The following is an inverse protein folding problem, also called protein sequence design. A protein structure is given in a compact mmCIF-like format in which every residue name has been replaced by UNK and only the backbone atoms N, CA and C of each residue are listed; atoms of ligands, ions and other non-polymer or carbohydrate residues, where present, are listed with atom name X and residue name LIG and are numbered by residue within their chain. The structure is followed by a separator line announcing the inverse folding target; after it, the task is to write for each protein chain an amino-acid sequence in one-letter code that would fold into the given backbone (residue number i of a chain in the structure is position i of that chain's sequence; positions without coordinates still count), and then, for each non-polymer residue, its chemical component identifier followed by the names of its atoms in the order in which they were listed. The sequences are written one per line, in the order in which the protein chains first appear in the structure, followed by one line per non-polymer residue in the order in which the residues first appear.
data_IF_072554149451
#
_entry.id   IF_072554149451
#
_cell.length_a   1.000
_cell.length_b   1.000
_cell.length_c   1.000
_cell.angle_alpha   90.00
_cell.angle_beta   90.00
_cell.angle_gamma   90.00
#
_symmetry.space_group_name_H-M   'P 1'
#
loop_
_entity.id
_entity.type
_entity.pdbx_description
1 polymer ?
#
# COMPACT_ATOMS: atom_id res chain seq x y z
N UNK A 1 -31.58 10.55 -11.33
CA UNK A 1 -32.68 11.34 -11.66
C UNK A 1 -31.86 12.56 -11.83
N UNK A 2 -31.35 13.22 -10.83
CA UNK A 2 -30.35 14.33 -10.79
C UNK A 2 -29.53 14.70 -11.31
N UNK A 3 -28.33 13.38 -11.70
CA UNK A 3 -27.88 14.13 -12.76
C UNK A 3 -27.94 13.73 -14.15
N UNK A 4 -28.85 13.37 -14.46
CA UNK A 4 -29.72 13.55 -15.99
C UNK A 4 -30.14 14.88 -16.01
N UNK A 5 -31.23 15.48 -15.03
CA UNK A 5 -31.92 16.43 -14.82
C UNK A 5 -30.49 17.87 -14.78
N UNK A 6 -29.53 17.85 -14.42
CA UNK A 6 -28.37 18.16 -14.33
C UNK A 6 -27.68 18.32 -15.80
N UNK A 7 -28.29 17.33 -16.76
CA UNK A 7 -26.88 17.01 -17.93
C UNK A 7 -25.97 16.59 -17.85
N UNK A 8 -25.36 15.91 -17.11
CA UNK A 8 -24.30 15.20 -16.24
C UNK A 8 -24.39 13.77 -16.44
N UNK A 9 -25.29 13.16 -17.52
CA UNK A 9 -25.29 11.37 -17.76
C UNK A 9 -24.15 10.74 -18.41
N UNK A 10 -23.10 11.49 -19.01
CA UNK A 10 -22.33 11.45 -19.39
C UNK A 10 -20.85 11.27 -18.58
N UNK A 11 -20.87 12.27 -17.42
CA UNK A 11 -19.73 11.84 -16.50
C UNK A 11 -20.02 10.38 -16.00
N UNK A 12 -18.29 10.58 -15.64
CA UNK A 12 -17.62 8.88 -14.70
C UNK A 12 -18.56 9.03 -13.44
N UNK A 13 -18.93 7.96 -13.40
CA UNK A 13 -19.69 7.79 -11.83
C UNK A 13 -18.92 6.16 -11.29
N UNK A 14 -18.67 6.41 -10.02
CA UNK A 14 -18.27 5.46 -9.41
C UNK A 14 -19.00 5.60 -7.97
N UNK A 15 -19.41 4.14 -7.38
CA UNK A 15 -19.97 3.63 -6.21
C UNK A 15 -19.20 2.66 -5.38
N UNK A 16 -19.06 3.23 -4.46
CA UNK A 16 -17.68 2.66 -3.35
C UNK A 16 -18.57 1.58 -2.62
N UNK A 17 -18.05 0.14 -2.95
CA UNK A 17 -18.54 -1.07 -1.84
C UNK A 17 -17.46 -1.43 -1.15
N UNK A 18 -17.47 -0.37 0.17
CA UNK A 18 -16.77 -0.22 0.90
C UNK A 18 -17.52 -0.87 2.70
N UNK A 19 -16.43 -1.39 3.43
CA UNK A 19 -17.15 -1.66 4.49
C UNK A 19 -18.77 -2.52 3.88
N UNK A 20 -20.02 -2.15 4.97
CA UNK A 20 -20.79 -2.79 4.60
C UNK A 20 -21.70 -2.77 3.48
N UNK A 21 -21.46 -1.44 2.42
CA UNK A 21 -22.28 -1.44 1.43
C UNK A 21 -21.53 -2.63 0.34
N UNK A 22 -20.82 -3.22 0.55
CA UNK A 22 -20.47 -4.39 0.13
C UNK A 22 -21.32 -5.85 0.67
N UNK A 23 -21.88 -5.93 1.58
CA UNK A 23 -22.97 -6.63 1.77
C UNK A 23 -24.48 -6.19 1.32
N UNK A 24 -24.71 -4.89 0.73
CA UNK A 24 -25.84 -4.92 0.16
C UNK A 24 -26.10 -4.69 -1.58
N UNK A 25 -24.10 -5.44 -1.70
CA UNK A 25 -23.90 -5.21 -3.22
C UNK A 25 -24.20 -6.75 -3.88
N UNK A 26 -23.70 -7.69 -2.99
CA UNK A 26 -24.08 -9.51 -3.47
C UNK A 26 -25.50 -9.33 -2.74
N UNK A 27 -25.99 -8.90 -1.39
CA UNK A 27 -27.48 -9.29 -1.06
C UNK A 27 -27.49 -10.96 -0.21
N UNK A 28 -28.37 -11.07 0.21
CA UNK A 28 -28.31 -12.27 1.09
C UNK A 28 -29.57 -12.99 1.57
N UNK A 29 -29.41 -14.05 2.29
CA UNK A 29 -30.48 -14.70 2.52
C UNK A 29 -31.67 -15.09 1.91
N UNK A 30 -31.82 -14.84 0.60
CA UNK A 30 -32.79 -15.05 -0.39
C UNK A 30 -32.89 -13.83 -1.31
N UNK A 31 -32.54 -12.53 -0.82
CA UNK A 31 -32.52 -11.04 -0.94
C UNK A 31 -31.44 -11.21 -2.55
N UNK A 32 -32.26 -10.77 -3.09
CA UNK A 32 -31.14 -9.97 -3.94
C UNK A 32 -30.49 -8.36 -3.89
N UNK A 33 -29.31 -8.47 -3.88
CA UNK A 33 -28.50 -7.23 -3.83
C UNK A 33 -28.55 -6.09 -5.23
N UNK A 34 -27.90 -5.02 -5.05
CA UNK A 34 -27.66 -3.96 -5.99
C UNK A 34 -26.85 -4.81 -7.40
N UNK A 35 -26.40 -5.53 -6.92
CA UNK A 35 -25.33 -5.96 -8.28
C UNK A 35 -26.61 -6.92 -9.39
N UNK A 36 -27.74 -7.24 -8.77
CA UNK A 36 -28.87 -7.26 -9.99
C UNK A 36 -29.78 -5.82 -10.37
N UNK A 37 -29.77 -4.75 -9.93
CA UNK A 37 -30.14 -3.56 -10.59
C UNK A 37 -28.98 -2.90 -11.46
N UNK A 38 -30.05 -2.51 -12.66
CA UNK A 38 -29.37 -1.87 -14.09
C UNK A 38 -28.82 -0.80 -13.71
N UNK A 39 -29.30 0.20 -12.86
CA UNK A 39 -28.53 1.31 -12.30
C UNK A 39 -27.51 1.77 -12.44
N UNK A 40 -26.06 0.36 -11.51
CA UNK A 40 -25.21 0.50 -11.98
C UNK A 40 -23.87 -0.11 -13.47
N UNK A 41 -24.57 -0.03 -14.46
CA UNK A 41 -24.25 -0.66 -15.75
C UNK A 41 -23.62 0.13 -16.33
N UNK A 42 -23.56 1.53 -15.61
CA UNK A 42 -22.28 2.38 -16.44
C UNK A 42 -21.77 3.50 -15.49
N UNK A 43 -21.53 2.29 -14.36
CA UNK A 43 -21.18 3.07 -12.77
C UNK A 43 -19.75 1.93 -12.81
N UNK A 44 -18.60 2.47 -12.06
CA UNK A 44 -17.36 2.13 -11.68
C UNK A 44 -17.47 1.63 -10.27
N UNK A 45 -17.08 -0.01 -9.99
CA UNK A 45 -17.47 -0.59 -9.19
C UNK A 45 -16.47 -0.30 -7.79
N UNK A 46 -16.05 0.58 -7.03
CA UNK A 46 -14.58 1.02 -6.34
C UNK A 46 -14.24 -0.57 -5.21
N UNK A 47 -14.01 -1.27 -5.05
CA UNK A 47 -14.08 -2.76 -4.02
C UNK A 47 -12.78 -1.62 -3.34
N UNK A 48 -12.63 -2.54 -1.95
CA UNK A 48 -11.64 -1.95 -1.15
C UNK A 48 -10.84 -3.19 -0.88
N UNK A 49 -9.71 -2.93 -0.06
CA UNK A 49 -8.93 -3.84 1.06
C UNK A 49 -10.45 -3.73 2.10
N UNK A 50 -9.81 -4.44 3.18
CA UNK A 50 -10.22 -4.71 4.57
C UNK A 50 -9.69 -3.39 5.73
N UNK A 51 -9.40 -2.21 5.26
CA UNK A 51 -8.70 -1.46 5.77
C UNK A 51 -6.81 -1.62 6.35
N UNK A 52 -6.50 -2.56 6.15
CA UNK A 52 -4.78 -3.11 6.98
C UNK A 52 -3.88 -3.52 5.69
N UNK A 53 -4.76 -3.29 4.26
CA UNK A 53 -3.48 -3.56 3.18
C UNK A 53 -4.18 -4.83 2.68
N UNK A 54 -5.06 -5.51 2.93
CA UNK A 54 -5.55 -7.54 2.45
C UNK A 54 -6.55 -6.88 1.86
N UNK A 55 -6.86 -7.12 0.16
CA UNK A 55 -8.20 -6.87 -0.77
C UNK A 55 -8.93 -7.79 -0.10
N UNK A 56 -10.39 -7.59 -0.42
CA UNK A 56 -11.11 -8.42 -0.18
C UNK A 56 -11.61 -9.21 -0.85
N UNK A 57 -13.00 -9.25 -1.51
CA UNK A 57 -13.49 -9.34 -2.73
C UNK A 57 -13.37 -8.99 -3.63
N UNK A 58 -12.72 -10.39 -4.77
CA UNK A 58 -12.66 -9.71 -6.31
C UNK A 58 -13.51 -10.24 -7.25
N UNK A 59 -13.67 -9.24 -8.20
CA UNK A 59 -14.59 -9.65 -9.92
C UNK A 59 -14.31 -11.17 -9.92
N UNK A 60 -15.70 -12.11 -10.17
CA UNK A 60 -15.36 -13.18 -10.90
C UNK A 60 -15.51 -13.06 -11.89
N UNK A 61 -15.05 -14.40 -12.87
CA UNK A 61 -14.55 -14.27 -14.31
C UNK A 61 -15.84 -13.76 -14.88
N UNK A 62 -17.02 -14.00 -14.56
CA UNK A 62 -18.49 -13.30 -15.51
C UNK A 62 -18.46 -11.56 -15.43
N UNK A 63 -17.77 -11.29 -14.67
CA UNK A 63 -18.22 -9.68 -14.50
C UNK A 63 -16.46 -8.78 -14.08
N UNK A 64 -15.35 -9.68 -14.57
CA UNK A 64 -14.29 -8.79 -14.54
C UNK A 64 -14.28 -8.29 -15.51
N UNK A 65 -14.68 -8.22 -16.92
CA UNK A 65 -14.34 -7.52 -17.80
C UNK A 65 -15.38 -6.75 -18.47
N UNK A 66 -16.25 -6.38 -17.37
CA UNK A 66 -17.29 -5.00 -17.45
C UNK A 66 -17.21 -4.00 -17.87
N UNK A 67 -18.09 -3.70 -19.33
CA UNK A 67 -17.30 -1.95 -19.28
C UNK A 67 -17.12 -0.93 -18.61
N UNK A 68 -17.81 -0.52 -17.68
CA UNK A 68 -17.52 0.59 -16.53
C UNK A 68 -16.09 0.19 -16.35
N UNK A 69 -15.86 -0.70 -15.77
CA UNK A 69 -14.38 -1.25 -15.22
C UNK A 69 -14.52 -1.11 -13.79
N UNK A 70 -14.04 -1.49 -12.93
CA UNK A 70 -13.29 -1.37 -11.18
C UNK A 70 -12.31 -0.70 -10.85
N UNK A 71 -12.46 -0.71 -9.63
CA UNK A 71 -11.73 0.50 -8.96
C UNK A 71 -11.17 -0.45 -7.63
N UNK A 72 -9.94 -0.02 -7.07
CA UNK A 72 -9.54 -0.15 -5.66
C UNK A 72 -9.03 0.68 -4.56
N UNK A 73 -10.14 0.84 -3.88
CA UNK A 73 -9.32 1.25 -2.52
C UNK A 73 -8.57 0.61 -1.46
N UNK A 74 -7.00 1.07 -1.14
CA UNK A 74 -6.27 0.71 -0.55
C UNK A 74 -5.91 1.44 0.72
N UNK A 75 -5.24 1.18 1.70
CA UNK A 75 -4.83 1.94 2.47
C UNK A 75 -2.99 1.44 3.09
N UNK A 76 -2.70 2.82 3.24
CA UNK A 76 -0.93 2.83 3.95
C UNK A 76 -1.14 3.65 5.43
N UNK A 77 -2.46 3.89 5.94
CA UNK A 77 -3.07 4.69 6.91
C UNK A 77 -4.44 4.28 7.10
N UNK A 78 -4.96 4.00 8.46
CA UNK A 78 -6.64 3.93 9.13
C UNK A 78 -6.21 4.28 10.31
N UNK A 79 -7.36 5.01 10.21
CA UNK A 79 -8.40 5.07 11.60
C UNK A 79 -9.03 4.35 11.98
N UNK A 80 -9.39 3.58 13.57
CA UNK A 80 -10.08 2.59 13.15
C UNK A 80 -9.69 1.15 13.53
N UNK A 81 -10.93 0.50 14.17
CA UNK A 81 -11.02 -0.75 14.80
C UNK A 81 -9.78 -1.83 13.40
N UNK A 82 -8.93 -3.06 14.26
CA UNK A 82 -9.02 -3.19 15.92
C UNK A 82 -7.97 -2.10 16.36
N UNK A 83 -7.21 -1.47 15.55
CA UNK A 83 -6.23 -0.80 16.10
C UNK A 83 -6.24 0.29 15.31
N UNK A 84 -5.86 1.64 15.24
CA UNK A 84 -5.37 2.17 14.32
C UNK A 84 -3.91 2.15 13.64
N UNK A 85 -3.66 2.91 12.36
CA UNK A 85 -1.91 3.34 12.10
C UNK A 85 -2.09 3.92 11.49
N UNK A 86 -1.73 5.07 11.96
CA UNK A 86 -1.67 6.63 11.70
C UNK A 86 -0.36 7.35 11.33
N UNK A 87 0.65 6.61 12.99
CA UNK A 87 1.85 7.71 13.16
C UNK A 87 3.21 7.71 11.67
N UNK A 88 3.50 6.05 11.40
CA UNK A 88 4.49 6.39 10.42
C UNK A 88 4.55 4.82 9.73
N UNK A 89 5.46 4.80 8.44
CA UNK A 89 5.00 4.33 7.92
C UNK A 89 5.30 2.23 8.27
N UNK A 90 4.36 1.73 7.99
CA UNK A 90 4.60 0.03 8.30
C UNK A 90 4.26 -0.71 7.23
N UNK A 91 3.95 -0.33 6.04
CA UNK A 91 3.65 -1.13 4.95
C UNK A 91 5.13 -1.42 4.15
N UNK A 92 5.37 -2.60 3.90
CA UNK A 92 6.34 -3.26 3.03
C UNK A 92 5.85 -3.40 1.70
N UNK A 93 6.72 -2.84 0.81
CA UNK A 93 6.46 -2.90 -0.89
C UNK A 93 6.35 -4.20 -1.10
N UNK A 94 6.68 -5.40 -0.82
CA UNK A 94 5.99 -6.72 -1.27
C UNK A 94 4.91 -7.05 -1.58
N UNK A 95 4.26 -6.81 0.22
CA UNK A 95 2.90 -6.69 0.32
C UNK A 95 1.63 -5.92 -0.96
N UNK A 96 2.34 -4.68 -0.35
CA UNK A 96 1.81 -3.78 -1.83
C UNK A 96 1.88 -4.33 -3.45
N UNK A 97 3.38 -4.90 -3.98
CA UNK A 97 3.09 -5.70 -4.89
C UNK A 97 1.48 -7.03 -5.43
N UNK A 98 2.12 -7.64 -4.25
CA UNK A 98 0.82 -9.07 -3.79
C UNK A 98 0.03 -8.57 -3.79
N UNK A 99 -0.97 -7.48 -3.72
CA UNK A 99 -1.76 -7.60 -3.46
C UNK A 99 -2.56 -6.35 -4.35
N UNK A 100 -1.64 -5.69 -5.07
CA UNK A 100 -2.19 -4.89 -6.11
C UNK A 100 -2.24 -5.56 -7.22
N UNK A 101 -1.15 -6.43 -7.74
CA UNK A 101 -0.95 -6.70 -8.78
C UNK A 101 -1.66 -8.25 -8.64
N UNK A 102 -2.55 -9.13 -7.73
CA UNK A 102 -3.25 -9.84 -7.34
C UNK A 102 -5.20 -8.94 -7.94
N UNK A 103 -5.03 -7.84 -7.68
CA UNK A 103 -6.52 -7.06 -8.03
C UNK A 103 -6.43 -6.91 -9.59
N UNK A 104 -4.85 -6.06 -10.08
CA UNK A 104 -5.18 -5.92 -11.52
C UNK A 104 -4.99 -7.12 -12.23
N UNK A 105 -4.74 -8.71 -12.08
CA UNK A 105 -5.05 -9.79 -12.35
C UNK A 105 -6.90 -10.04 -12.40
N UNK A 106 -7.45 -9.50 -11.50
CA UNK A 106 -8.91 -9.95 -11.11
C UNK A 106 -9.55 -9.08 -12.29
N UNK A 107 -9.11 -7.89 -12.55
CA UNK A 107 -8.94 -7.00 -14.06
C UNK A 107 -9.91 -5.27 -13.05
N UNK A 108 -9.46 -5.55 -11.95
CA UNK A 108 -9.34 -3.93 -11.58
C UNK A 108 -8.45 -3.34 -11.63
N UNK A 109 -8.67 -1.87 -12.45
CA UNK A 109 -7.87 -1.34 -13.86
C UNK A 109 -8.05 -0.02 -13.72
N UNK A 110 -9.05 0.21 -13.52
CA UNK A 110 -9.82 1.64 -14.29
C UNK A 110 -9.63 2.78 -13.07
N UNK A 111 -9.65 2.49 -12.00
CA UNK A 111 -9.26 3.05 -10.47
C UNK A 111 -8.65 3.27 -9.70
N UNK A 112 -7.63 3.61 -9.09
CA UNK A 112 -6.48 3.20 -8.34
C UNK A 112 -6.57 4.18 -7.48
N UNK A 113 -7.03 4.11 -6.16
CA UNK A 113 -6.59 4.99 -5.00
C UNK A 113 -6.26 4.09 -3.73
N UNK A 114 -5.53 5.09 -3.03
CA UNK A 114 -4.71 4.62 -1.78
C UNK A 114 -4.56 5.97 -0.82
N UNK A 115 -5.68 5.37 0.66
CA UNK A 115 -5.43 6.37 2.02
C UNK A 115 -3.95 6.12 1.98
N UNK A 116 -3.43 7.71 2.41
CA UNK A 116 -1.81 7.89 2.54
C UNK A 116 -1.99 8.70 4.34
N UNK A 117 -2.58 8.77 4.72
CA UNK A 117 -3.11 9.73 6.02
C UNK A 117 -2.83 11.26 5.78
N UNK A 118 -1.83 11.24 6.47
CA UNK A 118 -1.00 13.00 6.23
C UNK A 118 0.13 12.71 5.19
N UNK A 119 -0.08 12.25 4.16
CA UNK A 119 1.11 11.60 3.38
C UNK A 119 2.57 11.74 3.70
N UNK A 120 3.36 12.23 4.91
CA UNK A 120 4.23 11.64 5.41
C UNK A 120 3.96 11.10 6.81
N UNK A 121 4.65 10.03 6.48
CA UNK A 121 6.19 9.52 6.04
C UNK A 121 5.90 8.93 5.13
N UNK A 122 5.07 8.54 4.29
CA UNK A 122 4.74 7.27 3.18
C UNK A 122 5.01 7.43 1.83
N UNK A 123 5.90 8.49 1.49
CA UNK A 123 6.52 9.13 0.08
C UNK A 123 7.18 7.91 -0.66
N UNK A 124 7.67 6.57 -0.09
CA UNK A 124 8.22 5.63 -0.35
C UNK A 124 6.99 4.55 -1.35
N UNK A 125 6.50 4.55 -0.39
CA UNK A 125 5.01 3.29 -0.49
C UNK A 125 4.00 3.80 -2.01
N UNK A 126 3.85 5.10 -1.86
CA UNK A 126 2.88 5.97 -2.27
C UNK A 126 3.64 6.42 -3.75
N UNK A 127 5.44 6.34 -3.69
CA UNK A 127 5.96 6.63 -5.33
C UNK A 127 5.61 5.37 -5.82
N UNK A 128 5.65 4.40 -5.02
CA UNK A 128 5.86 2.62 -5.53
C UNK A 128 4.48 2.39 -6.30
N UNK A 129 3.37 2.30 -5.48
CA UNK A 129 2.23 2.22 -5.75
C UNK A 129 1.52 3.09 -7.17
N UNK A 130 2.05 4.24 -7.22
CA UNK A 130 1.82 5.05 -8.20
C UNK A 130 2.85 4.54 -9.64
N UNK A 131 3.48 4.17 -9.27
CA UNK A 131 4.04 3.81 -10.20
C UNK A 131 3.91 2.12 -10.75
N UNK A 132 3.66 1.77 -10.18
CA UNK A 132 2.61 0.16 -10.56
C UNK A 132 1.75 0.77 -11.13
N UNK A 133 0.56 1.47 -10.96
CA UNK A 133 -0.47 1.74 -11.42
C UNK A 133 0.09 2.32 -12.62
N UNK A 134 0.73 3.08 -12.79
CA UNK A 134 1.36 4.22 -14.30
C UNK A 134 1.82 2.92 -15.33
N UNK A 135 2.68 1.89 -14.76
CA UNK A 135 3.26 0.82 -15.56
C UNK A 135 3.51 -0.21 -15.20
N UNK A 136 2.24 -0.75 -15.02
CA UNK A 136 2.02 -2.23 -14.90
C UNK A 136 2.58 -3.52 -14.98
N UNK A 137 2.79 -3.19 -16.78
CA UNK A 137 3.38 -3.77 -17.53
C UNK A 137 5.32 -3.84 -17.06
N UNK A 138 6.01 -2.98 -16.71
CA UNK A 138 7.51 -3.09 -16.23
C UNK A 138 7.38 -3.52 -14.77
N UNK A 139 6.11 -3.40 -13.68
CA UNK A 139 6.21 -4.01 -12.41
C UNK A 139 5.54 -4.72 -11.99
N UNK A 140 4.84 -5.07 -12.84
CA UNK A 140 3.65 -6.03 -12.10
C UNK A 140 3.93 -7.43 -12.26
N UNK A 141 2.73 -8.44 -12.58
CA UNK A 141 2.57 -9.97 -12.42
C UNK A 141 4.58 -10.38 -13.27
N UNK A 142 4.50 -9.63 -14.13
CA UNK A 142 5.80 -10.05 -14.96
C UNK A 142 7.28 -9.92 -14.23
N UNK A 143 6.88 -9.13 -12.97
CA UNK A 143 7.92 -8.45 -12.27
C UNK A 143 8.58 -9.03 -11.28
N UNK A 144 7.69 -10.18 -10.53
CA UNK A 144 7.97 -11.13 -9.20
C UNK A 144 9.58 -10.81 -8.42
N UNK A 145 9.28 -10.15 -7.41
CA UNK A 145 10.22 -10.10 -6.54
C UNK A 145 11.59 -9.30 -6.81
N UNK A 146 10.61 -8.43 -7.43
CA UNK A 146 11.63 -6.88 -8.02
C UNK A 146 11.24 -5.73 -7.15
N UNK A 147 10.70 -5.80 -6.39
CA UNK A 147 10.59 -4.19 -5.50
C UNK A 147 11.68 -3.79 -4.72
N UNK A 148 12.92 -4.25 -4.82
CA UNK A 148 14.41 -4.09 -4.52
C UNK A 148 15.07 -3.47 -5.54
N UNK A 149 14.69 -3.71 -6.60
CA UNK A 149 15.07 -2.74 -7.71
C UNK A 149 14.10 -1.31 -7.49
N UNK A 150 13.17 -1.54 -7.61
CA UNK A 150 12.16 0.20 -7.25
C UNK A 150 12.72 0.76 -6.37
N UNK A 151 13.55 -0.03 -4.81
CA UNK A 151 13.98 0.69 -3.79
C UNK A 151 15.24 1.70 -4.21
N UNK A 152 15.88 0.76 -5.09
CA UNK A 152 17.19 0.92 -5.18
C UNK A 152 17.34 2.16 -6.15
N UNK A 153 16.11 2.06 -7.00
CA UNK A 153 16.22 3.03 -7.98
C UNK A 153 15.66 4.37 -7.16
N UNK A 154 14.61 4.42 -6.44
CA UNK A 154 13.78 5.36 -5.88
C UNK A 154 14.96 6.61 -5.00
N UNK A 155 15.74 5.49 -4.34
CA UNK A 155 17.34 5.76 -3.20
C UNK A 155 17.83 6.68 -4.14
N UNK A 156 18.74 6.08 -5.31
CA UNK A 156 19.13 6.70 -6.41
C UNK A 156 18.56 8.14 -6.79
N UNK A 157 17.31 8.00 -7.05
CA UNK A 157 16.81 9.46 -7.59
C UNK A 157 16.78 10.53 -6.28
N UNK A 158 16.45 10.00 -4.72
CA UNK A 158 16.68 11.04 -3.34
C UNK A 158 17.74 11.48 -3.76
N UNK A 159 18.90 10.97 -3.21
CA UNK A 159 20.16 11.06 -2.87
C UNK A 159 21.37 10.99 -4.00
N UNK A 160 21.34 10.55 -5.43
CA UNK A 160 22.28 9.96 -6.11
C UNK A 160 22.82 11.57 -6.90
N UNK A 161 22.27 12.84 -6.61
CA UNK A 161 22.74 13.63 -6.71
C UNK A 161 24.00 13.83 -5.99
N UNK A 162 23.72 13.67 -4.98
CA UNK A 162 24.89 14.27 -4.08
C UNK A 162 25.91 13.03 -3.29
N UNK A 163 25.16 11.66 -3.71
CA UNK A 163 25.86 10.79 -2.85
C UNK A 163 26.17 9.69 -4.37
N UNK A 164 27.31 9.77 -4.20
CA UNK A 164 27.71 8.85 -5.42
C UNK A 164 28.89 7.68 -4.76
N UNK A 165 28.53 7.30 -3.62
CA UNK A 165 29.49 6.03 -3.11
C UNK A 165 27.62 4.96 -3.24
N UNK A 166 28.09 4.15 -4.04
CA UNK A 166 26.81 3.02 -4.48
C UNK A 166 26.71 2.02 -2.55
N UNK A 167 27.80 2.22 -2.21
CA UNK A 167 28.08 1.31 -0.42
C UNK A 167 26.70 1.85 0.28
N UNK A 168 26.57 3.31 0.06
CA UNK A 168 26.10 4.26 1.07
C UNK A 168 24.35 4.22 0.64
N UNK A 169 24.26 4.33 -0.55
CA UNK A 169 22.79 4.10 -1.41
C UNK A 169 22.34 2.35 -0.99
N UNK A 170 23.31 1.77 -1.16
CA UNK A 170 22.55 0.26 -0.51
C UNK A 170 22.60 0.32 0.75
N UNK A 171 23.34 1.17 1.63
CA UNK A 171 23.01 1.42 2.88
C UNK A 171 21.89 1.64 3.06
N UNK A 172 21.74 2.70 2.71
CA UNK A 172 20.01 3.53 3.02
C UNK A 172 19.22 2.42 2.13
N UNK A 173 18.74 2.15 1.33
CA UNK A 173 18.25 0.67 0.49
C UNK A 173 17.77 -0.02 1.82
N UNK A 174 18.52 -0.77 2.36
CA UNK A 174 18.73 -1.62 3.49
C UNK A 174 17.91 -1.28 4.46
N UNK A 175 18.34 0.15 5.17
CA UNK A 175 17.65 0.30 6.28
C UNK A 175 15.81 1.08 6.06
N UNK A 176 15.46 1.55 4.59
CA UNK A 176 14.40 1.49 4.56
C UNK A 176 13.33 0.02 4.25
N UNK A 177 13.82 -0.84 3.58
CA UNK A 177 13.28 -2.06 3.46
C UNK A 177 13.29 -2.65 4.87
N UNK A 178 14.70 -2.47 5.92
CA UNK A 178 14.44 -3.09 7.53
C UNK A 178 13.64 -3.09 7.95
N UNK A 179 13.22 -1.12 7.56
CA UNK A 179 12.50 -0.61 8.92
C UNK A 179 10.92 -0.92 8.26
N UNK A 180 10.71 -0.76 7.03
CA UNK A 180 9.40 -1.31 6.63
C UNK A 180 8.67 -2.78 7.00
N UNK A 181 9.83 -3.79 6.91
CA UNK A 181 9.71 -4.77 7.20
C UNK A 181 9.60 -5.11 8.82
N UNK A 182 10.22 -4.46 9.52
CA UNK A 182 9.60 -4.67 11.46
C UNK A 182 8.48 -4.26 11.80
N UNK A 183 8.30 -3.16 10.93
CA UNK A 183 6.63 -2.17 11.49
C UNK A 183 5.64 -3.28 10.55
N UNK A 184 5.83 -3.48 8.94
CA UNK A 184 5.26 -4.65 8.86
C UNK A 184 4.58 -5.96 9.57
N UNK A 185 5.68 -5.95 10.38
CA UNK A 185 5.46 -7.39 11.24
C UNK A 185 4.52 -7.21 12.43
N UNK A 186 4.56 -6.13 13.11
CA UNK A 186 3.50 -5.39 14.00
C UNK A 186 3.61 -3.64 13.85
N UNK A 187 2.84 -3.36 13.83
CA UNK A 187 2.49 -1.96 13.48
C UNK A 187 2.50 -1.38 15.22
N UNK A 188 3.02 0.01 14.66
CA UNK A 188 3.77 0.70 16.12
C UNK A 188 2.64 0.59 17.55
N UNK A 189 1.32 1.29 16.78
CA UNK A 189 0.24 1.71 18.04
C UNK A 189 -0.41 -0.01 18.24
N UNK A 190 0.11 -0.92 17.43
CA UNK A 190 -0.52 -2.46 17.98
C UNK A 190 0.74 -2.79 18.50
N UNK A 191 2.19 -2.38 18.82
CA UNK A 191 2.90 -2.83 19.70
C UNK A 191 2.74 -2.79 20.89
N UNK A 192 3.22 -4.32 21.83
CA UNK A 192 3.10 -4.13 23.24
C UNK A 192 3.95 -5.31 23.92
N UNK A 193 4.36 -5.35 25.26
CA UNK A 193 5.01 -5.95 25.97
C UNK A 193 5.03 -7.77 25.66
N UNK A 194 3.75 -8.01 25.49
CA UNK A 194 3.43 -9.19 25.15
C UNK A 194 3.57 -9.87 23.79
N UNK A 195 3.45 -8.87 22.38
CA UNK A 195 3.39 -9.71 21.39
C UNK A 195 5.12 -9.87 21.09
N UNK A 196 6.08 -10.35 21.58
CA UNK A 196 6.97 -11.27 21.50
C UNK A 196 7.34 -11.69 22.64
N UNK A 197 7.14 -13.30 22.85
CA UNK A 197 7.72 -13.98 23.71
C UNK A 197 9.18 -13.77 24.23
N UNK A 198 9.09 -13.72 25.46
CA UNK A 198 10.71 -13.50 26.27
C UNK A 198 11.51 -14.38 25.88
N UNK A 199 11.04 -15.59 26.28
CA UNK A 199 12.02 -17.26 26.03
C UNK A 199 11.66 -18.07 25.10
N UNK A 200 10.86 -17.69 24.48
CA UNK A 200 10.33 -18.91 23.35
C UNK A 200 11.04 -18.59 22.18
N UNK A 201 11.80 -20.00 21.75
CA UNK A 201 12.58 -19.82 20.40
C UNK A 201 13.28 -18.51 20.18
N UNK A 202 14.20 -17.64 21.03
CA UNK A 202 14.92 -16.22 21.28
C UNK A 202 14.36 -15.11 19.97
N UNK A 203 12.78 -14.99 20.23
CA UNK A 203 11.96 -13.99 19.41
C UNK A 203 12.94 -12.55 19.91
N UNK A 204 12.45 -12.49 21.20
CA UNK A 204 12.54 -11.18 21.52
C UNK A 204 14.01 -10.57 21.19
N UNK A 205 15.18 -11.44 21.87
CA UNK A 205 16.69 -11.45 21.33
C UNK A 205 17.01 -10.97 20.41
N UNK A 206 15.98 -12.07 18.98
CA UNK A 206 16.22 -11.27 17.79
C UNK A 206 15.57 -10.26 17.49
N UNK A 207 14.76 -10.25 18.18
CA UNK A 207 14.06 -8.92 18.05
C UNK A 207 14.84 -7.51 18.15
N UNK A 208 15.57 -7.57 18.91
CA UNK A 208 16.08 -6.34 19.78
C UNK A 208 17.23 -6.43 18.94
N UNK A 209 18.35 -7.58 18.33
CA UNK A 209 19.43 -7.64 18.10
C UNK A 209 19.22 -6.92 16.58
N UNK A 210 18.11 -6.92 15.21
CA UNK A 210 17.65 -6.49 14.29
C UNK A 210 17.61 -5.08 14.63
N UNK A 211 16.30 -4.76 16.03
CA UNK A 211 16.42 -3.10 16.13
C UNK A 211 17.80 -2.39 16.49
N UNK A 212 18.31 -2.97 17.17
CA UNK A 212 20.15 -2.58 17.66
C UNK A 212 21.15 -2.61 16.00
N UNK A 213 20.40 -3.07 15.45
CA UNK A 213 21.79 -3.27 14.32
C UNK A 213 21.07 -2.62 13.17
N UNK A 214 19.81 -1.79 12.88
CA UNK A 214 19.17 -1.21 12.22
C UNK A 214 19.25 0.25 12.52
N UNK A 215 19.15 0.48 13.91
CA UNK A 215 19.75 1.97 14.52
C UNK A 215 21.26 1.96 14.50
N UNK A 216 22.31 1.18 14.97
CA UNK A 216 23.23 1.37 14.54
C UNK A 216 23.75 1.98 13.04
N UNK A 217 23.64 0.95 12.29
CA UNK A 217 23.51 1.47 10.81
C UNK A 217 22.83 2.60 10.20
N UNK A 218 21.99 2.99 10.93
CA UNK A 218 21.23 4.44 10.45
C UNK A 218 22.15 5.48 11.15
N UNK A 219 22.78 5.38 12.14
CA UNK A 219 23.75 6.50 13.37
C UNK A 219 24.86 6.99 12.19
N UNK A 220 25.66 5.44 12.00
CA UNK A 220 26.92 5.53 10.94
C UNK A 220 26.30 5.80 9.86
N UNK A 221 25.48 5.73 8.83
CA UNK A 221 24.90 6.29 7.52
C UNK A 221 24.49 7.56 8.02
N UNK A 222 24.10 8.58 9.14
CA UNK A 222 24.47 9.69 9.26
C UNK A 222 25.66 10.52 8.69
N UNK A 223 26.67 10.12 9.90
CA UNK A 223 28.19 10.24 9.37
C UNK A 223 28.13 10.41 8.15
N UNK A 224 28.05 9.74 6.93
CA UNK A 224 28.19 9.74 5.50
C UNK A 224 27.62 10.43 4.77
N UNK A 225 26.31 11.09 5.00
CA UNK A 225 25.57 12.40 4.50
C UNK A 225 25.92 13.66 4.11
N UNK A 226 26.26 13.20 2.80
CA UNK A 226 26.66 15.23 2.74
C UNK A 226 25.43 16.02 3.21
N UNK A 227 26.02 17.40 3.63
CA UNK A 227 25.25 18.21 3.95
C UNK A 227 24.22 18.78 3.09
N UNK A 228 24.00 19.03 2.11
CA UNK A 228 23.19 18.86 0.75
C UNK A 228 21.99 17.98 0.94
N UNK A 229 22.21 16.57 1.40
CA UNK A 229 20.94 15.45 1.99
C UNK A 229 20.62 15.54 2.98
N UNK A 230 21.21 15.96 4.20
CA UNK A 230 20.82 15.93 5.78
C UNK A 230 18.98 15.91 5.79
N UNK A 231 18.50 17.09 5.17
CA UNK A 231 17.10 17.09 5.40
C UNK A 231 16.46 16.07 4.82
N UNK A 232 16.68 15.66 3.57
CA UNK A 232 16.05 14.88 2.77
C UNK A 232 16.57 13.38 3.48
N UNK A 233 17.39 12.92 4.02
CA UNK A 233 18.30 11.94 4.67
C UNK A 233 17.01 11.89 6.06
N UNK A 234 16.81 12.60 6.70
CA UNK A 234 15.93 12.94 8.15
C UNK A 234 14.48 12.46 7.83
N UNK A 235 14.04 13.50 6.71
CA UNK A 235 12.74 13.47 6.45
C UNK A 235 12.28 11.88 5.34
N UNK A 236 13.05 11.02 5.55
CA UNK A 236 12.86 10.13 4.52
C UNK A 236 12.93 8.75 5.53
#
# INVERSE_FOLDING_TARGET
KIIKETGCEHMPKMLALYKEVEGFYYGGNGVKGLRSWDGLDDTILLLSDDNFGNVRTLPTKDLKDRKPGWGLYYHFDYHGSPISYEWVNSTPLPKVWEQVTMAYEYGIRDLWIVNVGDIRPDELPLSYFMALAYDFESMGTGHANQTDRFLASWVEQQFGAHIKDETTKKEIADVLREYARIHGMRRPEAMNPDVYHVSHFNETKRMIQRCTALMQKTENLQTKIPEASKDAFYGL
#
